data_IF_445833450159
#
_entry.id   IF_445833450159
#
_cell.length_a   1.000
_cell.length_b   1.000
_cell.length_c   1.000
_cell.angle_alpha   90.00
_cell.angle_beta   90.00
_cell.angle_gamma   90.00
#
_symmetry.space_group_name_H-M   'P 1'
#
loop_
_entity.id
_entity.type
_entity.pdbx_description
1 polymer ?
#
# COMPACT_ATOMS: atom_id res chain seq x y z
N UNK A 1 -33.92 4.35 30.93
CA UNK A 1 -33.74 3.57 28.98
C UNK A 1 -35.46 3.83 28.81
N UNK A 2 -36.10 3.96 27.86
CA UNK A 2 -37.14 3.74 27.79
C UNK A 2 -37.46 2.49 27.19
N UNK A 3 -38.80 1.57 27.33
CA UNK A 3 -38.90 0.66 26.79
C UNK A 3 -38.52 0.52 25.53
N UNK A 4 -38.86 1.62 24.92
CA UNK A 4 -38.58 1.54 23.26
C UNK A 4 -37.06 1.19 23.19
N UNK A 5 -36.27 1.82 23.86
CA UNK A 5 -34.82 2.24 23.53
C UNK A 5 -34.35 0.68 23.51
N UNK A 6 -34.88 -0.49 24.74
CA UNK A 6 -34.45 -1.83 24.82
C UNK A 6 -34.75 -2.70 24.06
N UNK A 7 -35.93 -2.46 23.18
CA UNK A 7 -37.16 -3.18 21.90
C UNK A 7 -35.98 -2.75 20.97
N UNK A 8 -35.62 -1.85 20.69
CA UNK A 8 -34.99 -1.67 19.59
C UNK A 8 -33.08 -2.15 19.56
N UNK A 9 -32.39 -1.96 20.97
CA UNK A 9 -31.55 -2.61 20.77
C UNK A 9 -31.56 -3.98 20.64
N UNK A 10 -32.56 -4.74 21.10
CA UNK A 10 -32.91 -6.54 20.92
C UNK A 10 -33.05 -6.59 19.69
N UNK A 11 -33.96 -5.75 18.64
CA UNK A 11 -34.33 -5.84 17.64
C UNK A 11 -33.12 -5.86 16.28
N UNK A 12 -32.26 -4.87 17.27
CA UNK A 12 -30.57 -4.88 16.29
C UNK A 12 -29.81 -5.88 16.03
N UNK A 13 -30.23 -6.61 17.59
CA UNK A 13 -28.57 -7.81 17.65
C UNK A 13 -29.92 -9.20 17.36
N UNK A 14 -30.99 -9.36 17.39
CA UNK A 14 -31.54 -10.25 16.68
C UNK A 14 -31.58 -10.20 14.87
N UNK A 15 -31.59 -9.03 14.48
CA UNK A 15 -31.44 -9.22 13.48
C UNK A 15 -30.28 -9.25 12.43
N UNK A 16 -29.30 -8.51 13.17
CA UNK A 16 -27.69 -8.95 12.64
C UNK A 16 -27.57 -10.10 12.21
N UNK A 17 -27.03 -10.11 10.91
CA UNK A 17 -25.53 -10.96 10.44
C UNK A 17 -24.83 -11.09 11.37
N UNK A 18 -23.68 -10.55 12.10
CA UNK A 18 -22.62 -10.44 13.01
C UNK A 18 -23.09 -10.74 14.46
N UNK A 19 -22.21 -11.82 14.98
CA UNK A 19 -22.85 -12.21 16.16
C UNK A 19 -22.37 -11.56 17.21
N UNK A 20 -22.75 -10.96 18.04
CA UNK A 20 -22.85 -10.03 19.52
C UNK A 20 -22.91 -10.57 20.62
N UNK A 21 -22.03 -10.53 21.72
CA UNK A 21 -21.73 -10.26 23.04
C UNK A 21 -21.76 -9.26 23.57
N UNK A 22 -22.46 -9.40 24.77
CA UNK A 22 -22.50 -8.32 25.74
C UNK A 22 -22.31 -8.55 27.31
N UNK A 23 -20.88 -8.34 27.26
CA UNK A 23 -20.72 -8.37 28.92
C UNK A 23 -20.80 -7.17 29.84
N UNK A 24 -20.53 -7.52 31.15
CA UNK A 24 -20.39 -6.41 32.16
C UNK A 24 -19.08 -5.86 32.28
N UNK A 25 -18.85 -4.65 32.79
CA UNK A 25 -17.25 -4.47 33.23
C UNK A 25 -16.29 -5.66 34.39
N UNK A 26 -16.81 -6.21 34.86
CA UNK A 26 -16.58 -7.26 35.37
C UNK A 26 -16.10 -8.61 34.83
N UNK A 27 -16.30 -8.77 32.99
CA UNK A 27 -16.35 -9.55 32.26
C UNK A 27 -17.34 -10.67 32.39
N UNK A 28 -18.58 -10.78 33.04
CA UNK A 28 -20.03 -11.53 32.71
C UNK A 28 -20.43 -11.36 31.48
N UNK A 29 -20.86 -12.67 30.67
CA UNK A 29 -21.67 -12.21 29.49
C UNK A 29 -22.84 -11.83 30.16
N UNK A 30 -23.74 -10.89 29.54
CA UNK A 30 -25.18 -10.46 30.13
C UNK A 30 -25.84 -10.90 28.69
N UNK A 31 -25.76 -10.97 27.25
CA UNK A 31 -26.46 -11.81 26.55
C UNK A 31 -25.75 -11.68 25.42
N UNK A 32 -25.80 -12.69 24.27
CA UNK A 32 -25.50 -12.83 23.13
C UNK A 32 -26.95 -13.09 22.01
N UNK A 33 -26.30 -12.53 20.89
CA UNK A 33 -26.74 -12.76 19.74
C UNK A 33 -27.60 -14.40 19.33
N UNK A 34 -28.56 -14.37 19.07
CA UNK A 34 -29.09 -16.10 18.49
C UNK A 34 -28.30 -16.88 17.91
N UNK A 35 -27.57 -16.48 16.83
CA UNK A 35 -26.54 -17.33 16.03
C UNK A 35 -24.83 -17.19 16.94
N UNK A 36 -24.36 -16.63 17.61
CA UNK A 36 -23.24 -16.47 18.16
C UNK A 36 -23.17 -18.12 18.86
N UNK A 37 -24.61 -19.18 18.99
CA UNK A 37 -24.27 -20.20 19.48
C UNK A 37 -23.76 -21.26 18.80
N UNK A 38 -24.26 -21.15 17.38
CA UNK A 38 -23.43 -21.98 16.09
C UNK A 38 -21.99 -21.93 15.87
N UNK A 39 -21.61 -20.59 16.22
CA UNK A 39 -20.37 -20.07 15.86
C UNK A 39 -19.28 -20.02 17.39
N UNK A 40 -19.69 -20.53 18.71
CA UNK A 40 -18.98 -20.04 20.00
C UNK A 40 -18.97 -22.13 20.55
N UNK A 41 -20.25 -22.66 19.60
CA UNK A 41 -20.25 -24.21 19.75
C UNK A 41 -20.80 -24.02 21.45
N UNK A 42 -21.38 -23.45 22.25
CA UNK A 42 -22.22 -23.62 23.46
C UNK A 42 -23.66 -22.88 23.25
N UNK A 43 -24.81 -23.77 23.76
CA UNK A 43 -25.88 -22.92 23.56
C UNK A 43 -26.18 -21.69 24.63
N UNK A 44 -27.24 -20.46 24.22
CA UNK A 44 -26.64 -19.46 24.81
C UNK A 44 -27.54 -18.92 26.11
N UNK A 45 -27.75 -20.25 26.77
CA UNK A 45 -28.46 -20.52 28.06
C UNK A 45 -26.85 -21.22 28.69
N UNK A 46 -26.06 -21.40 28.25
CA UNK A 46 -24.49 -22.06 29.10
C UNK A 46 -23.78 -20.44 28.81
N UNK A 47 -23.74 -19.47 27.69
CA UNK A 47 -23.13 -18.69 27.79
C UNK A 47 -23.36 -17.41 28.17
N UNK A 48 -24.30 -16.94 29.21
CA UNK A 48 -25.43 -16.17 29.05
C UNK A 48 -24.77 -16.31 30.71
N UNK A 49 -24.21 -15.55 31.77
CA UNK A 49 -24.09 -15.75 33.09
C UNK A 49 -22.68 -16.01 33.65
N UNK A 50 -22.10 -16.95 32.41
CA UNK A 50 -20.71 -17.31 32.39
C UNK A 50 -19.40 -15.98 31.91
N UNK A 51 -18.54 -16.36 32.71
CA UNK A 51 -17.52 -14.92 33.02
C UNK A 51 -16.54 -15.27 31.37
N UNK A 52 -15.98 -14.39 30.85
CA UNK A 52 -15.30 -14.45 29.74
C UNK A 52 -13.82 -14.81 29.83
N UNK A 53 -13.39 -14.82 31.27
CA UNK A 53 -11.74 -15.49 31.87
C UNK A 53 -12.56 -17.51 31.62
N UNK A 54 -13.97 -17.74 32.04
CA UNK A 54 -13.91 -19.12 32.01
C UNK A 54 -14.27 -19.42 30.42
N UNK A 55 -14.90 -18.28 30.01
CA UNK A 55 -15.02 -19.32 28.06
C UNK A 55 -13.56 -19.11 27.97
N UNK A 56 -13.09 -18.24 27.94
CA UNK A 56 -11.26 -18.54 27.35
C UNK A 56 -10.61 -19.60 27.84
N UNK A 57 -10.78 -19.88 29.17
CA UNK A 57 -10.16 -21.29 29.68
C UNK A 57 -10.29 -22.23 28.89
N UNK A 58 -11.54 -22.36 28.90
CA UNK A 58 -12.67 -23.48 28.28
C UNK A 58 -12.16 -23.48 26.80
N UNK A 59 -11.59 -22.77 26.33
CA UNK A 59 -10.97 -22.70 24.96
C UNK A 59 -12.58 -22.38 23.70
N UNK A 60 -13.69 -22.01 24.47
CA UNK A 60 -14.80 -21.18 23.57
C UNK A 60 -14.59 -19.87 22.92
N UNK A 61 -13.54 -19.04 23.26
CA UNK A 61 -13.20 -18.33 22.52
C UNK A 61 -11.97 -18.21 23.12
N UNK A 62 -10.86 -18.08 21.92
CA UNK A 62 -8.75 -17.54 21.79
C UNK A 62 -8.82 -16.79 20.97
N UNK A 63 -7.55 -15.53 21.65
CA UNK A 63 -8.19 -14.59 23.03
C UNK A 63 -9.32 -13.99 23.17
N UNK A 64 -9.53 -13.68 24.31
CA UNK A 64 -10.60 -12.84 24.97
C UNK A 64 -10.55 -11.57 24.57
N UNK A 65 -11.39 -11.05 23.45
CA UNK A 65 -11.51 -9.77 23.30
C UNK A 65 -11.78 -8.69 24.00
N UNK A 66 -12.93 -9.12 25.10
CA UNK A 66 -13.93 -8.32 25.74
C UNK A 66 -12.35 -8.23 27.46
N UNK A 67 -11.57 -9.26 27.30
CA UNK A 67 -10.59 -9.27 28.54
C UNK A 67 -9.92 -8.36 28.10
N UNK A 68 -9.14 -8.46 26.98
CA UNK A 68 -8.46 -7.56 25.89
C UNK A 68 -8.71 -5.79 26.34
N UNK A 69 -10.17 -5.38 26.47
CA UNK A 69 -10.64 -4.12 26.47
C UNK A 69 -11.42 -3.73 27.98
N UNK A 70 -11.29 -5.03 28.73
CA UNK A 70 -11.31 -4.71 29.85
C UNK A 70 -9.70 -4.43 30.45
N UNK A 71 -8.86 -4.65 29.81
CA UNK A 71 -7.23 -4.42 30.30
C UNK A 71 -7.08 -2.99 29.86
N UNK A 72 -7.14 -2.61 28.80
CA UNK A 72 -6.46 -1.69 28.09
C UNK A 72 -7.88 -0.36 28.24
N UNK A 73 -8.73 -0.92 28.66
CA UNK A 73 -9.78 0.56 28.51
C UNK A 73 -10.54 1.07 27.39
N UNK A 74 -9.76 0.51 26.33
CA UNK A 74 -9.89 1.56 24.46
C UNK A 74 -10.72 -0.01 23.76
N UNK A 75 -11.28 0.62 22.57
CA UNK A 75 -11.87 -0.34 21.86
C UNK A 75 -10.53 -1.26 21.16
N UNK A 76 -11.09 -2.70 21.01
CA UNK A 76 -10.05 -3.47 20.69
C UNK A 76 -10.50 -4.39 18.85
N UNK A 77 -9.33 -4.65 18.30
CA UNK A 77 -10.35 -5.48 16.84
C UNK A 77 -9.23 -6.72 16.96
N UNK A 78 -9.46 -7.67 17.19
CA UNK A 78 -8.45 -9.00 16.75
C UNK A 78 -8.92 -10.07 16.75
N UNK A 79 -8.54 -11.35 16.05
CA UNK A 79 -8.76 -12.62 15.73
C UNK A 79 -8.71 -13.26 16.54
N UNK A 80 -9.61 -14.22 16.53
CA UNK A 80 -10.45 -15.15 17.96
C UNK A 80 -11.13 -16.40 16.83
N UNK A 81 -9.78 -17.50 17.84
CA UNK A 81 -10.74 -19.27 17.23
C UNK A 81 -11.62 -19.65 18.56
N UNK A 82 -12.89 -20.01 18.08
CA UNK A 82 -13.91 -20.43 18.53
C UNK A 82 -13.59 -21.49 19.26
N UNK A 83 -14.23 -22.13 19.78
CA UNK A 83 -14.95 -24.06 20.50
C UNK A 83 -14.94 -24.76 19.39
N UNK A 84 -15.69 -24.43 18.14
CA UNK A 84 -15.46 -25.40 17.02
C UNK A 84 -14.26 -25.51 16.15
N UNK A 85 -13.50 -24.43 16.49
CA UNK A 85 -12.37 -24.20 15.49
C UNK A 85 -12.66 -23.52 14.27
N UNK A 86 -13.29 -22.48 14.24
CA UNK A 86 -13.69 -21.40 13.32
C UNK A 86 -13.33 -19.65 13.93
N UNK A 87 -12.59 -18.98 12.67
CA UNK A 87 -11.86 -18.11 12.68
C UNK A 87 -12.31 -16.89 12.75
N UNK A 88 -12.87 -16.18 14.22
CA UNK A 88 -13.58 -14.55 13.62
C UNK A 88 -12.86 -13.77 14.21
N UNK A 89 -13.23 -12.66 13.05
CA UNK A 89 -12.75 -11.25 13.57
C UNK A 89 -13.52 -10.32 14.44
N UNK A 90 -13.08 -10.52 15.81
CA UNK A 90 -13.74 -9.49 16.69
C UNK A 90 -13.49 -8.49 17.01
N UNK A 91 -14.20 -7.82 17.52
CA UNK A 91 -14.23 -5.91 17.12
C UNK A 91 -14.94 -5.64 18.87
N UNK A 92 -14.64 -5.19 19.66
CA UNK A 92 -14.98 -4.79 20.98
C UNK A 92 -14.99 -3.25 21.65
N UNK A 93 -15.91 -2.77 22.04
CA UNK A 93 -15.90 -1.23 22.33
C UNK A 93 -16.60 -1.24 23.81
N UNK A 94 -15.84 -0.64 24.54
CA UNK A 94 -16.05 -0.88 25.88
C UNK A 94 -17.51 0.68 26.07
N UNK A 95 -18.41 0.39 26.91
CA UNK A 95 -19.25 2.12 27.23
C UNK A 95 -19.04 2.47 28.72
N UNK A 96 -18.66 3.73 28.83
CA UNK A 96 -18.86 4.45 29.56
C UNK A 96 -20.05 4.88 30.21
N UNK A 97 -20.57 4.61 31.91
CA UNK A 97 -21.18 5.39 32.38
C UNK A 97 -21.12 6.23 33.82
N UNK A 98 -21.19 7.56 33.51
CA UNK A 98 -19.86 8.47 34.86
C UNK A 98 -18.58 8.16 34.85
N UNK A 99 -18.02 7.69 33.95
CA UNK A 99 -16.23 7.34 33.96
C UNK A 99 -15.92 6.40 34.28
N UNK A 100 -17.22 5.52 34.97
CA UNK A 100 -16.96 3.65 34.82
C UNK A 100 -17.41 2.81 33.97
N UNK A 101 -16.59 1.65 33.55
CA UNK A 101 -16.73 0.72 32.55
C UNK A 101 -17.78 0.03 33.13
N UNK A 102 -18.66 0.45 32.69
CA UNK A 102 -20.59 -0.36 32.67
C UNK A 102 -20.72 -1.85 31.70
N UNK A 103 -20.44 -1.28 30.74
CA UNK A 103 -20.48 -2.48 29.57
C UNK A 103 -19.42 -2.70 28.20
N UNK A 104 -19.15 -3.75 28.24
CA UNK A 104 -18.36 -4.00 26.73
C UNK A 104 -19.27 -4.83 25.74
N UNK A 105 -19.81 -3.86 24.23
CA UNK A 105 -20.01 -4.66 23.42
C UNK A 105 -19.19 -5.07 22.26
N UNK A 106 -19.24 -6.65 22.00
CA UNK A 106 -18.72 -7.23 21.38
C UNK A 106 -19.32 -7.19 19.81
N UNK A 107 -18.66 -7.60 19.01
CA UNK A 107 -19.18 -8.14 17.36
C UNK A 107 -18.08 -9.10 17.21
N UNK A 108 -18.49 -9.93 16.35
CA UNK A 108 -17.58 -10.47 15.35
C UNK A 108 -18.25 -11.54 14.22
N UNK A 109 -17.50 -11.92 13.63
CA UNK A 109 -18.30 -12.27 11.92
C UNK A 109 -16.94 -13.31 11.66
N UNK A 110 -17.55 -14.02 11.22
CA UNK A 110 -17.10 -15.19 10.65
C UNK A 110 -16.17 -15.06 9.65
N UNK A 111 -15.03 -16.16 9.60
CA UNK A 111 -13.78 -15.44 7.84
C UNK A 111 -13.52 -17.38 7.80
N UNK A 112 -14.33 -18.20 8.44
CA UNK A 112 -14.19 -19.62 7.97
C UNK A 112 -13.74 -19.95 6.28
N UNK A 113 -14.89 -19.47 5.97
CA UNK A 113 -15.26 -20.02 4.77
C UNK A 113 -14.11 -19.38 3.71
N UNK A 114 -13.70 -17.52 4.08
CA UNK A 114 -13.17 -17.18 3.50
C UNK A 114 -11.48 -17.75 3.36
N UNK A 115 -11.05 -18.22 5.10
CA UNK A 115 -9.81 -18.47 4.70
C UNK A 115 -9.46 -19.79 4.22
N UNK A 116 -10.29 -20.87 4.45
CA UNK A 116 -10.56 -22.01 3.14
C UNK A 116 -10.31 -21.80 2.65
N UNK A 117 -10.89 -20.85 1.38
CA UNK A 117 -10.27 -20.44 0.24
C UNK A 117 -9.15 -20.01 0.05
N UNK A 118 -8.20 -19.75 0.90
CA UNK A 118 -7.09 -18.92 0.81
C UNK A 118 -6.54 -20.17 1.33
N UNK A 119 -6.66 -20.97 2.08
CA UNK A 119 -5.66 -22.20 2.59
C UNK A 119 -5.66 -23.06 1.22
N UNK A 120 -6.84 -23.10 0.06
CA UNK A 120 -7.14 -23.97 -1.01
C UNK A 120 -6.11 -23.44 -1.99
N UNK A 121 -6.63 -21.98 -1.96
CA UNK A 121 -5.49 -21.67 -3.00
C UNK A 121 -3.99 -21.72 -2.35
N UNK A 122 -3.52 -21.65 -1.57
CA UNK A 122 -2.05 -21.43 -1.26
C UNK A 122 -1.96 -22.84 -1.29
N UNK A 123 -2.68 -23.69 -1.49
CA UNK A 123 -2.47 -25.53 -1.94
C UNK A 123 -2.31 -25.33 -3.28
N UNK A 124 -3.48 -24.96 -3.87
CA UNK A 124 -2.99 -24.71 -5.72
C UNK A 124 -2.02 -24.22 -6.52
N UNK A 125 -1.67 -23.06 -5.21
CA UNK A 125 -0.07 -22.36 -5.85
C UNK A 125 1.10 -23.36 -5.28
N UNK A 126 1.37 -24.34 -4.46
CA UNK A 126 2.20 -25.15 -4.14
C UNK A 126 2.14 -26.47 -4.96
N UNK A 127 1.18 -26.80 -5.18
CA UNK A 127 1.06 -27.91 -6.47
C UNK A 127 0.87 -27.56 -7.89
N UNK A 128 0.75 -26.73 -8.37
CA UNK A 128 1.22 -25.80 -9.56
C UNK A 128 2.39 -25.40 -9.64
N UNK A 129 3.26 -24.82 -8.74
CA UNK A 129 4.56 -24.80 -8.44
C UNK A 129 5.37 -26.37 -9.10
N UNK A 130 5.20 -26.97 -8.16
CA UNK A 130 5.58 -28.21 -8.12
C UNK A 130 5.53 -29.17 -9.53
N UNK A 131 4.15 -29.05 -10.02
CA UNK A 131 3.76 -29.68 -11.49
C UNK A 131 4.72 -28.55 -12.53
N UNK A 132 4.84 -27.11 -12.30
CA UNK A 132 5.91 -26.84 -13.63
C UNK A 132 7.04 -27.38 -13.58
N UNK A 133 7.72 -27.35 -12.18
CA UNK A 133 9.09 -27.95 -12.12
C UNK A 133 9.02 -29.62 -12.67
N UNK A 134 8.55 -29.98 -12.55
CA UNK A 134 8.27 -31.52 -13.00
C UNK A 134 7.92 -31.82 -14.41
N UNK A 135 7.72 -30.52 -14.96
CA UNK A 135 6.93 -30.32 -16.71
C UNK A 135 7.86 -29.38 -17.51
N UNK A 136 9.34 -29.06 -16.84
CA UNK A 136 10.28 -28.33 -17.63
C UNK A 136 11.16 -29.13 -18.08
N UNK A 137 11.21 -30.31 -18.52
CA UNK A 137 11.76 -31.33 -19.17
C UNK A 137 11.31 -31.37 -20.62
N UNK A 138 9.60 -30.23 -21.14
CA UNK A 138 9.59 -30.76 -22.91
C UNK A 138 9.58 -28.81 -23.29
N UNK A 139 10.48 -28.44 -23.31
CA UNK A 139 9.98 -26.90 -23.28
C UNK A 139 10.59 -26.18 -24.55
N UNK A 140 10.40 -27.18 -25.34
CA UNK A 140 10.88 -26.51 -27.41
C UNK A 140 9.85 -26.03 -28.03
N UNK A 141 8.71 -26.11 -27.96
CA UNK A 141 7.22 -25.52 -28.80
C UNK A 141 6.36 -24.67 -28.02
N UNK A 142 6.37 -24.32 -26.93
CA UNK A 142 4.98 -23.75 -26.67
C UNK A 142 5.80 -22.45 -25.93
N UNK A 143 7.27 -21.81 -26.22
CA UNK A 143 7.63 -20.55 -26.36
C UNK A 143 6.85 -18.97 -27.08
N UNK A 144 6.77 -19.62 -28.22
CA UNK A 144 6.06 -18.81 -29.20
C UNK A 144 4.74 -18.45 -28.94
N UNK A 145 3.75 -19.54 -28.57
CA UNK A 145 2.53 -18.94 -28.24
C UNK A 145 1.73 -18.49 -26.69
N UNK A 146 3.47 -18.47 -25.71
CA UNK A 146 3.26 -18.33 -24.34
C UNK A 146 4.05 -16.28 -24.71
N UNK A 147 4.77 -16.09 -25.77
CA UNK A 147 4.99 -14.85 -25.66
C UNK A 147 3.77 -14.17 -26.44
N UNK A 148 2.96 -14.43 -27.27
CA UNK A 148 1.63 -13.56 -27.66
C UNK A 148 0.69 -13.60 -26.71
N UNK A 149 1.09 -14.67 -25.98
CA UNK A 149 -0.10 -14.83 -24.83
C UNK A 149 0.17 -13.77 -23.44
N UNK A 150 1.25 -12.98 -23.33
CA UNK A 150 1.82 -12.82 -22.17
C UNK A 150 1.51 -10.90 -23.30
N UNK A 151 1.05 -10.69 -24.26
CA UNK A 151 0.74 -9.36 -24.53
C UNK A 151 1.87 -8.21 -24.25
N UNK A 152 1.54 -7.40 -23.59
CA UNK A 152 2.67 -5.88 -23.42
C UNK A 152 3.45 -6.29 -22.01
N UNK A 153 3.49 -7.84 -21.87
CA UNK A 153 4.55 -7.47 -20.45
C UNK A 153 5.71 -8.37 -20.99
N UNK A 154 6.94 -7.45 -20.75
CA UNK A 154 7.98 -8.30 -21.06
C UNK A 154 8.86 -9.12 -19.66
N UNK A 155 8.51 -10.62 -19.93
CA UNK A 155 8.84 -11.45 -19.06
C UNK A 155 9.51 -12.52 -20.14
N UNK A 156 10.81 -12.64 -19.11
CA UNK A 156 11.97 -13.73 -19.91
C UNK A 156 12.21 -14.57 -18.27
N UNK A 157 12.33 -14.70 -17.31
CA UNK A 157 12.47 -15.59 -16.69
C UNK A 157 11.13 -16.57 -16.25
N UNK A 158 11.41 -17.25 -15.69
CA UNK A 158 10.60 -18.43 -15.04
C UNK A 158 9.80 -18.17 -14.08
N UNK A 159 10.47 -17.53 -13.09
CA UNK A 159 9.60 -17.05 -12.32
C UNK A 159 8.47 -15.69 -12.33
N UNK A 160 8.41 -15.12 -13.56
CA UNK A 160 7.78 -14.01 -14.14
C UNK A 160 6.66 -14.52 -15.10
N UNK A 161 7.22 -15.85 -15.67
CA UNK A 161 6.38 -16.79 -16.45
C UNK A 161 5.59 -17.16 -15.73
N UNK A 162 5.61 -18.00 -14.82
CA UNK A 162 4.73 -18.57 -13.75
C UNK A 162 3.91 -17.24 -13.08
N UNK A 163 4.41 -16.59 -12.61
CA UNK A 163 3.57 -15.28 -12.11
C UNK A 163 2.37 -15.47 -13.60
N UNK A 164 2.64 -14.60 -14.52
CA UNK A 164 1.72 -14.09 -15.38
C UNK A 164 1.06 -15.45 -15.65
N UNK A 165 1.25 -16.81 -15.90
CA UNK A 165 0.22 -17.72 -15.90
C UNK A 165 -0.63 -17.97 -14.78
N UNK A 166 -0.19 -18.15 -13.78
CA UNK A 166 -1.35 -18.00 -12.35
C UNK A 166 -2.45 -16.68 -12.83
N UNK A 167 -1.62 -15.33 -13.20
CA UNK A 167 -2.69 -14.64 -13.53
C UNK A 167 -3.33 -14.68 -14.28
N UNK A 168 -3.18 -15.32 -15.43
CA UNK A 168 -4.02 -15.37 -16.38
C UNK A 168 -4.91 -16.90 -16.19
N UNK A 169 -4.92 -17.60 -15.59
CA UNK A 169 -5.56 -18.58 -15.03
C UNK A 169 -6.58 -17.98 -13.91
N UNK A 170 -6.27 -16.92 -13.14
CA UNK A 170 -7.51 -15.93 -11.83
C UNK A 170 -7.91 -15.31 -12.82
N UNK A 171 -7.64 -14.50 -13.62
CA UNK A 171 -7.95 -13.56 -15.16
C UNK A 171 -9.45 -13.98 -15.29
N UNK A 172 -10.25 -15.07 -15.53
CA UNK A 172 -11.59 -15.13 -15.74
C UNK A 172 -12.13 -15.37 -14.37
N UNK A 173 -11.97 -15.15 -13.31
CA UNK A 173 -12.55 -15.22 -12.13
C UNK A 173 -13.07 -13.35 -11.80
N UNK A 174 -13.60 -13.26 -11.34
CA UNK A 174 -14.23 -11.65 -10.07
C UNK A 174 -13.22 -11.58 -9.15
N UNK A 175 -12.27 -12.45 -8.42
CA UNK A 175 -11.75 -12.68 -7.12
C UNK A 175 -10.88 -11.60 -7.03
N UNK A 176 -10.62 -10.84 -6.24
CA UNK A 176 -10.17 -10.18 -5.44
C UNK A 176 -8.11 -10.61 -5.67
N UNK A 177 -7.30 -9.46 -6.75
CA UNK A 177 -5.91 -9.77 -6.44
C UNK A 177 -5.09 -9.01 -5.80
N UNK A 178 -4.55 -8.99 -4.96
CA UNK A 178 -3.71 -8.58 -4.05
C UNK A 178 -1.67 -8.41 -4.85
N UNK A 179 -1.49 -7.37 -5.46
CA UNK A 179 -0.12 -7.30 -6.12
C UNK A 179 0.92 -6.76 -4.80
N UNK A 180 1.66 -7.37 -4.30
CA UNK A 180 2.92 -7.62 -3.54
C UNK A 180 4.13 -7.09 -4.44
N UNK A 181 5.17 -6.31 -3.42
CA UNK A 181 6.39 -6.17 -4.16
C UNK A 181 6.93 -4.95 -4.01
N UNK A 182 8.31 -4.85 -3.82
CA UNK A 182 8.84 -3.22 -3.95
C UNK A 182 8.31 -2.18 -5.06
N UNK A 183 8.82 -0.77 -4.88
CA UNK A 183 8.02 0.14 -5.52
C UNK A 183 8.74 0.11 -7.03
N UNK A 184 8.10 0.17 -8.23
CA UNK A 184 8.65 0.02 -9.41
C UNK A 184 8.83 -1.42 -9.87
N UNK A 185 8.63 -2.18 -9.04
CA UNK A 185 8.70 -3.75 -9.83
C UNK A 185 7.50 -3.78 -11.46
N UNK A 186 6.29 -3.21 -11.58
CA UNK A 186 5.50 -3.37 -12.45
C UNK A 186 4.17 -3.79 -11.99
N UNK A 187 4.13 -3.16 -10.97
CA UNK A 187 2.21 -4.17 -10.16
C UNK A 187 1.24 -3.73 -11.36
N UNK A 188 1.58 -2.13 -11.70
CA UNK A 188 0.65 -1.35 -12.51
C UNK A 188 0.00 -2.41 -13.92
N UNK A 189 1.21 -2.72 -14.43
CA UNK A 189 1.84 -3.36 -15.43
C UNK A 189 0.82 -4.77 -15.45
N UNK A 190 1.01 -5.57 -14.29
CA UNK A 190 0.35 -6.78 -14.14
C UNK A 190 -0.93 -6.11 -14.06
N UNK A 191 -1.74 -5.18 -13.28
CA UNK A 191 -3.33 -5.05 -13.02
C UNK A 191 -3.77 -4.63 -14.20
N UNK A 192 -3.20 -3.71 -15.19
CA UNK A 192 -3.67 -3.73 -16.88
C UNK A 192 -3.54 -4.79 -17.63
N UNK A 193 -3.02 -5.89 -17.48
CA UNK A 193 -2.88 -7.44 -18.49
C UNK A 193 -3.85 -7.97 -17.35
N UNK A 194 -4.01 -7.88 -16.49
CA UNK A 194 -5.02 -8.92 -15.68
C UNK A 194 -6.22 -8.61 -15.93
N UNK A 195 -6.57 -7.53 -16.24
CA UNK A 195 -7.57 -7.00 -16.95
C UNK A 195 -7.96 -7.13 -18.35
N UNK A 196 -6.95 -6.89 -19.17
CA UNK A 196 -7.69 -7.52 -20.28
C UNK A 196 -7.71 -8.91 -20.73
N UNK A 197 -7.04 -10.04 -19.40
CA UNK A 197 -7.49 -10.95 -20.04
C UNK A 197 -8.58 -11.78 -19.00
N UNK A 198 -9.28 -10.41 -18.22
CA UNK A 198 -10.16 -10.92 -17.70
C UNK A 198 -11.94 -10.73 -18.71
N UNK A 199 -13.10 -11.23 -18.05
CA UNK A 199 -14.38 -11.10 -18.56
C UNK A 199 -14.54 -9.74 -18.60
N UNK A 200 -14.16 -8.82 -17.93
CA UNK A 200 -14.41 -7.18 -17.84
C UNK A 200 -13.61 -6.22 -18.91
N UNK A 201 -12.92 -7.30 -20.42
CA UNK A 201 -11.72 -6.45 -20.86
C UNK A 201 -12.45 -5.40 -21.79
N UNK A 202 -14.06 -5.39 -21.88
CA UNK A 202 -14.37 -4.25 -22.25
C UNK A 202 -14.69 -3.21 -21.49
N UNK A 203 -14.63 -3.42 -20.34
CA UNK A 203 -15.17 -2.24 -19.26
C UNK A 203 -14.23 -1.50 -19.18
N UNK A 204 -14.57 -0.40 -18.49
CA UNK A 204 -13.11 0.55 -18.07
C UNK A 204 -12.48 0.19 -17.24
N UNK A 205 -11.13 0.73 -17.45
CA UNK A 205 -10.24 0.20 -16.21
C UNK A 205 -9.91 1.36 -15.17
N UNK A 206 -10.12 1.44 -14.20
CA UNK A 206 -9.81 2.99 -13.75
C UNK A 206 -9.11 2.24 -12.19
N UNK A 207 -8.03 2.98 -12.69
CA UNK A 207 -6.34 3.68 -11.75
C UNK A 207 -6.29 4.33 -10.80
N UNK A 208 -6.06 3.88 -9.57
CA UNK A 208 -6.03 5.22 -8.69
C UNK A 208 -5.28 4.84 -7.79
N UNK A 209 -4.34 5.67 -7.71
CA UNK A 209 -3.08 5.77 -6.69
C UNK A 209 -3.70 6.24 -5.04
N UNK A 210 -3.39 5.69 -4.26
CA UNK A 210 -4.16 6.01 -2.73
C UNK A 210 -3.34 6.90 -2.30
N UNK A 211 -1.82 7.22 -2.31
CA UNK A 211 -1.15 8.12 -1.83
C UNK A 211 -0.72 9.45 -2.46
N UNK A 212 -1.75 9.33 -3.50
CA UNK A 212 -1.44 10.36 -4.67
C UNK A 212 -2.69 11.46 -4.50
N UNK A 213 -3.66 11.24 -3.68
CA UNK A 213 -4.94 11.86 -3.73
C UNK A 213 -4.98 12.50 -2.10
N UNK A 214 -4.89 13.99 -2.17
CA UNK A 214 -4.60 14.49 -0.94
C UNK A 214 -6.20 13.69 -0.23
N UNK A 215 -5.42 13.83 1.21
CA UNK A 215 -6.62 12.80 1.64
C UNK A 215 -8.45 13.71 2.37
N UNK A 216 -7.90 15.32 2.37
CA UNK A 216 -9.44 15.79 2.06
C UNK A 216 -10.13 15.81 0.75
N UNK A 217 -9.46 15.35 -0.38
CA UNK A 217 -10.25 15.32 -1.59
C UNK A 217 -10.50 13.72 -1.82
N UNK A 218 -9.87 12.83 -0.86
CA UNK A 218 -9.85 11.34 -1.34
C UNK A 218 -11.56 10.84 -1.48
N UNK A 219 -12.23 11.43 -0.33
CA UNK A 219 -13.37 11.27 0.20
C UNK A 219 -14.13 11.28 -1.75
N UNK A 220 -14.12 12.57 -1.67
CA UNK A 220 -15.03 13.44 -2.65
C UNK A 220 -14.49 12.51 -3.87
N UNK A 221 -13.54 12.14 -4.78
CA UNK A 221 -13.09 11.79 -5.53
C UNK A 221 -13.63 9.82 -5.79
N UNK A 222 -13.38 9.34 -4.71
CA UNK A 222 -13.61 7.89 -4.65
C UNK A 222 -14.96 7.73 -4.61
N UNK A 223 -15.80 8.43 -3.84
CA UNK A 223 -17.21 7.96 -3.76
C UNK A 223 -18.49 9.15 -3.89
N UNK A 224 -17.90 9.79 -5.14
CA UNK A 224 -18.27 11.05 -5.75
C UNK A 224 -19.51 12.25 -4.42
N UNK A 225 -19.80 12.98 -5.13
CA UNK A 225 -21.04 14.54 -4.55
C UNK A 225 -21.86 14.13 -5.21
N UNK A 226 -23.42 15.00 -4.04
CA UNK A 226 -24.08 15.32 -4.48
C UNK A 226 -23.81 17.07 -4.51
N UNK A 227 -24.88 17.71 -5.47
CA UNK A 227 -25.06 19.05 -5.55
C UNK A 227 -25.25 19.73 -4.35
N UNK A 228 -24.42 20.77 -3.51
CA UNK A 228 -24.09 21.35 -2.51
C UNK A 228 -24.06 20.47 -1.60
N UNK A 229 -23.37 19.55 -1.72
CA UNK A 229 -22.71 18.40 -0.53
C UNK A 229 -21.77 18.98 0.45
N UNK A 230 -21.02 19.94 -0.14
CA UNK A 230 -20.04 21.27 0.33
C UNK A 230 -19.67 22.66 -0.20
N UNK A 231 -19.24 23.45 0.30
CA UNK A 231 -18.81 25.01 0.11
C UNK A 231 -17.84 24.71 -1.21
N UNK A 232 -18.25 24.66 -2.06
CA UNK A 232 -17.50 24.49 -3.59
C UNK A 232 -17.54 23.74 -4.34
N UNK A 233 -18.94 22.53 -4.07
CA UNK A 233 -19.57 21.23 -4.68
C UNK A 233 -20.02 21.95 -6.11
N UNK A 234 -19.62 21.26 -7.15
CA UNK A 234 -19.94 21.72 -8.47
C UNK A 234 -21.70 21.76 -8.53
N UNK A 235 -22.06 22.42 -9.08
CA UNK A 235 -23.67 22.38 -9.54
C UNK A 235 -24.59 21.09 -9.74
N UNK A 236 -23.84 20.38 -10.75
CA UNK A 236 -24.34 18.98 -11.54
C UNK A 236 -23.72 17.95 -10.58
N UNK A 237 -23.09 17.89 -9.19
CA UNK A 237 -21.99 17.07 -8.68
C UNK A 237 -20.97 16.15 -9.74
N UNK A 238 -20.49 15.20 -8.83
CA UNK A 238 -19.90 14.81 -9.46
C UNK A 238 -19.78 13.25 -9.10
N UNK A 239 -20.14 12.17 -9.89
CA UNK A 239 -19.80 10.73 -9.87
C UNK A 239 -18.21 10.32 -9.72
N UNK A 240 -18.32 9.79 -8.65
CA UNK A 240 -17.06 9.53 -7.89
C UNK A 240 -16.53 8.06 -8.70
N UNK A 241 -14.92 7.48 -8.26
CA UNK A 241 -14.14 6.95 -9.69
C UNK A 241 -14.75 5.13 -9.80
N UNK A 242 -15.52 5.05 -8.06
CA UNK A 242 -16.00 3.42 -7.47
C UNK A 242 -17.24 3.22 -9.05
N UNK A 243 -17.90 4.61 -8.70
CA UNK A 243 -19.18 4.71 -10.27
C UNK A 243 -18.72 4.47 -11.17
N UNK A 244 -17.58 5.03 -11.51
CA UNK A 244 -16.74 4.97 -13.05
C UNK A 244 -16.15 3.62 -13.15
N UNK A 245 -16.16 2.76 -12.03
CA UNK A 245 -15.72 1.37 -12.15
C UNK A 245 -16.30 0.22 -12.85
N UNK A 246 -17.83 1.01 -12.92
CA UNK A 246 -19.11 -0.16 -13.14
C UNK A 246 -18.47 -0.95 -14.32
N UNK A 247 -19.15 -2.30 -14.03
CA UNK A 247 -18.98 -3.20 -15.32
C UNK A 247 -17.40 -3.51 -15.29
N UNK A 248 -16.00 -2.74 -14.81
CA UNK A 248 -14.67 -2.81 -15.74
C UNK A 248 -14.33 -3.21 -14.24
N UNK A 249 -12.93 -2.85 -13.75
CA UNK A 249 -11.76 -3.49 -12.91
C UNK A 249 -11.57 -1.75 -12.45
N UNK A 250 -11.55 -1.88 -10.95
CA UNK A 250 -10.67 -0.94 -10.03
C UNK A 250 -9.30 -1.50 -9.84
N UNK A 251 -8.52 -0.39 -9.88
CA UNK A 251 -7.13 -0.79 -9.04
C UNK A 251 -7.01 0.22 -8.48
N UNK A 252 -6.56 -0.29 -7.60
CA UNK A 252 -6.22 0.40 -6.38
C UNK A 252 -4.36 0.09 -6.00
N UNK A 253 -3.96 1.45 -6.18
CA UNK A 253 -2.28 1.05 -5.99
C UNK A 253 -2.21 2.10 -4.66
N UNK A 254 -1.28 1.50 -3.95
CA UNK A 254 -0.53 2.19 -2.83
C UNK A 254 -1.65 2.05 -1.45
N UNK A 255 -2.54 0.74 -1.56
CA UNK A 255 -3.93 0.77 -0.50
C UNK A 255 -3.38 0.81 0.65
N UNK A 256 -1.57 0.58 1.37
CA UNK A 256 -1.60 0.44 2.10
C UNK A 256 -1.83 2.14 3.19
N UNK A 257 -1.25 3.28 2.12
CA UNK A 257 -1.59 4.70 2.16
C UNK A 257 -3.33 4.81 2.45
N UNK A 258 -4.53 4.31 2.40
CA UNK A 258 -5.59 4.83 2.72
C UNK A 258 -5.58 4.81 4.27
N UNK A 259 -6.88 5.92 4.36
CA UNK A 259 -6.81 6.49 6.19
C UNK A 259 -7.69 5.86 6.31
N UNK A 260 -7.78 5.27 7.65
CA UNK A 260 -8.71 4.25 8.53
C UNK A 260 -10.30 4.54 8.00
N UNK A 261 -10.40 6.12 8.28
CA UNK A 261 -12.14 6.55 8.00
C UNK A 261 -12.14 5.78 6.63
N UNK A 262 -11.50 5.68 5.63
CA UNK A 262 -11.38 5.19 4.45
C UNK A 262 -11.70 4.28 3.96
N UNK A 263 -10.66 3.08 4.48
CA UNK A 263 -10.91 1.72 4.75
C UNK A 263 -12.09 1.04 4.80
N UNK A 264 -13.36 1.85 5.74
CA UNK A 264 -14.64 1.35 6.38
C UNK A 264 -14.81 1.66 5.14
N UNK A 265 -15.15 2.65 4.65
CA UNK A 265 -16.30 3.02 3.78
C UNK A 265 -15.77 2.31 2.47
N UNK A 266 -14.63 1.91 1.77
CA UNK A 266 -14.46 0.94 0.67
C UNK A 266 -14.89 -0.64 1.25
N UNK A 267 -14.88 -1.27 2.82
CA UNK A 267 -15.23 -2.11 3.02
C UNK A 267 -16.59 -2.44 2.86
N UNK A 268 -17.50 -1.08 3.19
CA UNK A 268 -18.67 -1.58 2.99
C UNK A 268 -19.18 -1.36 1.62
N UNK A 269 -18.80 -0.83 0.71
CA UNK A 269 -18.73 -0.51 -0.90
C UNK A 269 -18.69 -2.16 -1.89
N UNK A 270 -17.40 -3.23 -1.03
CA UNK A 270 -17.28 -4.44 -1.70
C UNK A 270 -17.75 -5.47 -0.97
N UNK A 271 -18.79 -5.15 0.52
CA UNK A 271 -19.89 -6.10 1.09
C UNK A 271 -20.54 -5.75 0.48
N UNK A 272 -21.40 -4.59 0.23
CA UNK A 272 -22.16 -4.09 -0.03
C UNK A 272 -23.02 -4.51 -1.85
N UNK A 273 -21.78 -3.73 -2.59
CA UNK A 273 -21.81 -3.59 -3.91
C UNK A 273 -22.45 -2.18 -4.18
N UNK A 274 -22.76 -1.52 -3.46
CA UNK A 274 -22.99 -0.38 -3.42
C UNK A 274 -22.29 1.10 -2.88
N UNK A 275 -22.63 2.10 -3.61
CA UNK A 275 -21.91 3.58 -3.09
C UNK A 275 -22.88 4.45 -2.57
N UNK A 276 -22.33 4.98 -1.66
CA UNK A 276 -23.13 6.14 -1.23
C UNK A 276 -22.88 7.68 -1.81
N UNK A 277 -22.68 8.62 -2.61
CA UNK A 277 -22.48 9.60 -2.90
C UNK A 277 -22.50 10.75 -0.91
N UNK A 278 -21.21 11.27 -1.61
CA UNK A 278 -21.90 13.10 -0.19
C UNK A 278 -22.51 13.35 0.02
N UNK A 279 -23.53 13.67 0.74
CA UNK A 279 -24.19 14.29 1.05
C UNK A 279 -25.91 13.90 0.19
N UNK A 280 -25.66 12.62 -0.25
CA UNK A 280 -26.68 11.66 -0.52
C UNK A 280 -27.28 10.72 -0.06
N UNK A 281 -28.67 10.12 0.34
CA UNK A 281 -29.11 9.46 1.23
C UNK A 281 -29.71 8.28 0.53
N UNK A 282 -29.41 7.93 -1.05
CA UNK A 282 -29.69 7.12 -1.96
C UNK A 282 -28.36 6.05 -1.90
N UNK A 283 -28.24 4.70 -1.87
CA UNK A 283 -26.92 3.49 -1.95
C UNK A 283 -27.28 3.69 -3.52
N UNK A 284 -25.84 3.81 -4.51
CA UNK A 284 -25.93 2.88 -6.18
C UNK A 284 -25.42 2.08 -5.90
N UNK A 285 -25.90 0.89 -6.45
CA UNK A 285 -25.25 -0.28 -7.08
C UNK A 285 -24.34 -0.39 -7.78
N UNK A 286 -22.92 -0.83 -7.36
CA UNK A 286 -21.64 -0.57 -8.25
C UNK A 286 -21.15 -2.30 -8.50
N UNK A 287 -21.33 -2.61 -9.52
CA UNK A 287 -20.22 -3.67 -9.98
C UNK A 287 -18.80 -3.94 -10.76
N UNK A 288 -17.80 -4.29 -9.70
CA UNK A 288 -16.40 -3.93 -10.50
C UNK A 288 -15.39 -5.13 -9.75
N UNK A 289 -14.72 -5.33 -10.41
CA UNK A 289 -13.86 -6.58 -10.48
C UNK A 289 -12.63 -5.24 -9.46
N UNK A 290 -12.55 -5.79 -8.24
CA UNK A 290 -11.04 -4.99 -7.75
C UNK A 290 -9.72 -6.34 -7.72
N UNK A 291 -8.58 -4.88 -8.07
CA UNK A 291 -7.21 -5.44 -7.78
C UNK A 291 -6.68 -4.24 -6.88
N UNK A 292 -5.82 -4.81 -6.22
CA UNK A 292 -4.79 -4.07 -5.26
C UNK A 292 -3.58 -4.37 -5.47
N UNK A 293 -2.89 -3.36 -4.97
CA UNK A 293 -1.21 -2.90 -4.84
C UNK A 293 -0.67 -3.02 -3.92
N UNK A 294 0.36 -2.96 -2.99
CA UNK A 294 1.15 -2.20 -2.14
C UNK A 294 2.69 -2.63 -2.36
N UNK A 295 3.49 -1.99 -1.68
CA UNK A 295 4.39 -2.74 -1.05
C UNK A 295 4.87 -2.52 0.02
N UNK A 296 3.70 -2.11 0.89
CA UNK A 296 3.89 -2.32 2.41
C UNK A 296 3.53 -3.91 2.88
N UNK A 297 3.97 -4.10 4.41
CA UNK A 297 3.76 -5.24 5.06
C UNK A 297 1.99 -4.80 5.73
N UNK A 298 1.12 -5.11 5.00
CA UNK A 298 -0.19 -5.08 5.61
C UNK A 298 -0.87 -5.75 7.35
N UNK A 299 -0.24 -7.14 6.68
CA UNK A 299 -0.28 -7.73 8.09
C UNK A 299 0.47 -7.15 8.77
N UNK A 300 1.33 -6.91 9.51
CA UNK A 300 2.37 -5.53 9.94
C UNK A 300 1.27 -4.67 10.45
N UNK A 301 0.77 -3.68 9.14
CA UNK A 301 -0.16 -2.91 9.61
C UNK A 301 -1.43 -3.24 10.49
N UNK A 302 -2.00 -4.16 10.06
CA UNK A 302 -3.21 -4.59 11.11
C UNK A 302 -2.52 -4.61 12.63
N UNK A 303 -1.44 -5.08 12.71
CA UNK A 303 -0.72 -5.19 13.86
C UNK A 303 -1.01 -3.92 14.75
N UNK A 304 -0.20 -2.92 14.17
CA UNK A 304 -0.15 -1.87 14.85
C UNK A 304 -1.40 -0.75 14.16
N UNK A 305 -2.66 -1.39 14.18
CA UNK A 305 -3.97 -0.57 13.72
C UNK A 305 -3.99 0.57 12.66
N UNK A 306 -2.66 0.65 12.07
CA UNK A 306 -3.07 1.50 10.86
C UNK A 306 -3.76 1.26 9.68
N UNK A 307 -4.07 -0.35 9.34
CA UNK A 307 -5.28 -1.10 8.80
C UNK A 307 -5.68 -2.52 9.02
N UNK A 308 -7.11 -1.83 8.77
CA UNK A 308 -8.20 -2.52 9.49
C UNK A 308 -8.04 -4.14 8.96
N UNK A 309 -8.19 -4.89 9.86
CA UNK A 309 -8.14 -6.62 10.25
C UNK A 309 -9.16 -6.99 8.84
N UNK A 310 -10.56 -6.52 8.73
CA UNK A 310 -11.74 -7.15 8.55
C UNK A 310 -11.45 -6.40 6.78
N UNK A 311 -11.30 -5.32 6.11
CA UNK A 311 -10.37 -4.70 4.91
C UNK A 311 -9.56 -5.51 4.52
N UNK A 312 -8.09 -6.20 5.33
CA UNK A 312 -7.09 -6.76 4.80
C UNK A 312 -7.63 -8.39 4.89
N UNK A 313 -8.48 -9.28 4.91
CA UNK A 313 -9.04 -10.05 4.78
C UNK A 313 -10.03 -10.51 3.56
N UNK A 314 -10.36 -9.01 3.49
CA UNK A 314 -11.58 -8.82 2.15
C UNK A 314 -10.01 -8.26 0.79
N UNK A 315 -9.58 -8.09 1.17
CA UNK A 315 -8.63 -7.71 -0.20
C UNK A 315 -7.21 -8.76 -0.35
N UNK A 316 -6.98 -9.46 0.71
CA UNK A 316 -5.78 -10.51 0.62
C UNK A 316 -6.73 -11.78 0.24
N UNK A 317 -7.31 -12.17 -1.36
CA UNK A 317 -7.92 -13.35 -1.20
C UNK A 317 -7.01 -14.13 -2.26
N UNK A 318 -6.01 -13.52 -3.26
CA UNK A 318 -5.12 -13.33 -3.78
C UNK A 318 -4.23 -13.45 -3.95
N UNK A 319 -3.03 -13.26 -3.06
CA UNK A 319 -1.77 -12.52 -2.85
C UNK A 319 -0.90 -13.26 -4.25
N UNK A 320 -0.39 -12.22 -4.62
CA UNK A 320 0.72 -12.03 -5.72
C UNK A 320 2.04 -11.28 -5.25
N UNK A 321 2.99 -11.62 -5.24
CA UNK A 321 4.46 -10.78 -4.87
C UNK A 321 4.88 -10.89 -6.26
N UNK A 322 5.77 -9.81 -6.57
CA UNK A 322 6.16 -9.13 -7.88
C UNK A 322 7.32 -9.50 -7.00
N UNK A 323 8.90 -10.33 -7.34
CA UNK A 323 10.35 -10.31 -7.28
C UNK A 323 10.43 -8.54 -7.66
N UNK A 324 11.76 -8.43 -7.05
CA UNK A 324 12.46 -7.25 -7.33
C UNK A 324 13.36 -7.51 -8.46
N UNK A 325 13.87 -6.86 -9.32
CA UNK A 325 14.69 -6.72 -10.42
C UNK A 325 15.69 -7.79 -10.62
N UNK A 326 16.26 -7.52 -9.44
CA UNK A 326 17.63 -8.02 -9.05
C UNK A 326 17.31 -9.84 -8.67
N UNK A 327 16.39 -10.25 -8.57
CA UNK A 327 16.02 -11.31 -8.78
C UNK A 327 15.40 -11.83 -9.94
N UNK A 328 15.47 -11.00 -10.90
CA UNK A 328 14.62 -11.40 -12.17
C UNK A 328 15.67 -10.72 -13.25
N UNK A 329 16.85 -11.01 -13.14
CA UNK A 329 17.72 -10.34 -14.01
C UNK A 329 18.39 -10.67 -15.84
N UNK A 330 17.60 -11.54 -15.79
CA UNK A 330 17.16 -12.27 -17.01
C UNK A 330 15.68 -11.42 -18.01
N UNK A 331 15.18 -10.97 -17.43
CA UNK A 331 14.16 -9.92 -17.69
C UNK A 331 14.81 -8.42 -18.25
N UNK A 332 15.84 -8.24 -17.36
CA UNK A 332 16.52 -6.70 -18.05
C UNK A 332 17.04 -6.63 -19.27
N UNK A 333 17.03 -7.70 -20.40
CA UNK A 333 17.46 -7.25 -21.85
C UNK A 333 15.99 -6.82 -22.55
N UNK A 334 15.02 -7.80 -22.58
CA UNK A 334 13.74 -7.19 -22.97
C UNK A 334 12.88 -6.18 -22.20
N UNK A 335 13.34 -5.52 -20.81
CA UNK A 335 12.64 -4.42 -20.79
C UNK A 335 13.52 -3.22 -21.45
N UNK A 336 14.76 -3.49 -21.85
CA UNK A 336 15.58 -2.31 -21.78
C UNK A 336 15.05 -1.96 -23.23
N UNK A 337 15.12 -3.39 -24.39
CA UNK A 337 14.80 -3.15 -25.43
C UNK A 337 13.48 -2.85 -25.86
N UNK A 338 12.13 -3.20 -24.99
CA UNK A 338 11.06 -2.53 -24.95
C UNK A 338 10.75 -1.06 -24.84
N UNK A 339 11.99 -1.16 -23.50
CA UNK A 339 11.68 0.88 -23.22
C UNK A 339 12.31 1.59 -24.15
N UNK A 340 13.46 1.10 -24.95
CA UNK A 340 13.88 1.93 -26.45
C UNK A 340 13.52 2.06 -27.17
N UNK A 341 12.39 1.00 -27.72
CA UNK A 341 11.63 1.23 -28.84
C UNK A 341 10.78 2.00 -28.52
N UNK A 342 9.79 2.23 -27.17
CA UNK A 342 8.99 2.87 -26.79
C UNK A 342 9.34 4.78 -27.23
N UNK A 343 10.97 4.56 -26.52
CA UNK A 343 11.57 5.81 -26.78
C UNK A 343 11.89 6.35 -28.18
N UNK A 344 12.28 5.19 -28.88
CA UNK A 344 12.34 5.77 -30.15
C UNK A 344 10.89 5.83 -31.48
N UNK A 345 9.86 5.37 -30.34
CA UNK A 345 8.55 6.05 -31.17
C UNK A 345 8.32 7.19 -30.84
N UNK A 346 8.32 7.19 -29.81
CA UNK A 346 8.22 8.84 -28.76
C UNK A 346 8.79 10.05 -29.72
N UNK A 347 10.16 9.77 -29.88
CA UNK A 347 11.01 10.77 -30.04
C UNK A 347 11.00 10.76 -31.88
N UNK A 348 10.96 9.91 -32.82
CA UNK A 348 10.75 9.71 -33.84
C UNK A 348 12.02 9.39 -34.47
N UNK A 349 13.16 9.32 -33.27
CA UNK A 349 14.63 8.92 -33.93
C UNK A 349 14.56 6.76 -33.65
N UNK A 350 15.98 6.64 -34.22
CA UNK A 350 15.93 5.23 -34.07
C UNK A 350 17.41 4.51 -33.52
N UNK A 351 17.68 4.92 -32.08
CA UNK A 351 19.04 4.04 -31.57
C UNK A 351 19.03 3.42 -31.21
N UNK A 352 19.95 2.76 -31.35
CA UNK A 352 20.24 1.24 -30.53
C UNK A 352 21.49 1.24 -29.02
N UNK A 353 21.17 0.48 -27.84
CA UNK A 353 22.16 0.08 -27.34
C UNK A 353 23.77 -0.37 -27.74
N UNK A 354 24.64 0.37 -27.29
CA UNK A 354 26.19 -0.33 -27.73
C UNK A 354 26.24 -1.10 -26.97
N UNK A 355 27.27 -2.25 -26.94
CA UNK A 355 27.74 -3.38 -26.39
C UNK A 355 28.16 -2.83 -24.76
N UNK A 356 28.91 -1.90 -24.51
CA UNK A 356 29.10 -1.85 -23.66
C UNK A 356 28.30 -1.46 -22.72
N UNK A 357 26.92 -1.04 -22.82
CA UNK A 357 25.63 -0.65 -21.83
C UNK A 357 25.47 -2.09 -21.26
N UNK A 358 25.53 -3.55 -21.48
CA UNK A 358 24.77 -4.54 -21.12
C UNK A 358 25.85 -4.80 -19.63
N UNK A 359 27.12 -4.96 -19.59
CA UNK A 359 27.83 -5.30 -18.43
C UNK A 359 26.74 -3.80 -17.25
N UNK A 360 26.75 -3.00 -17.29
CA UNK A 360 26.21 -2.28 -16.73
C UNK A 360 24.24 -1.94 -16.17
N UNK A 361 23.96 -2.59 -17.20
CA UNK A 361 22.09 -2.94 -17.00
C UNK A 361 22.46 -4.48 -16.06
N UNK A 362 23.21 -5.17 -16.30
CA UNK A 362 23.25 -7.02 -16.22
C UNK A 362 23.55 -6.74 -14.53
N UNK A 363 24.62 -5.58 -13.96
CA UNK A 363 24.89 -5.78 -13.15
C UNK A 363 24.12 -4.86 -11.93
N UNK A 364 23.50 -3.83 -12.19
CA UNK A 364 22.81 -3.08 -11.52
C UNK A 364 22.30 -4.03 -10.22
N UNK A 365 22.18 -3.67 -8.97
CA UNK A 365 20.88 -3.70 -8.12
C UNK A 365 19.86 -3.14 -8.68
N UNK A 366 19.56 -2.42 -9.17
CA UNK A 366 17.95 -1.52 -9.33
C UNK A 366 17.40 -1.23 -8.27
N UNK A 367 17.33 -0.84 -7.24
CA UNK A 367 16.57 -0.34 -5.69
C UNK A 367 15.28 0.02 -6.50
N UNK A 368 15.00 1.05 -7.28
CA UNK A 368 13.60 1.35 -7.93
C UNK A 368 12.91 0.33 -9.09
N UNK A 369 14.15 -0.67 -9.03
CA UNK A 369 13.60 -1.73 -10.13
C UNK A 369 12.86 -1.19 -11.09
N UNK A 370 12.14 -1.46 -12.09
CA UNK A 370 11.85 -1.23 -13.83
C UNK A 370 12.11 0.13 -13.72
N UNK A 371 11.30 0.49 -12.90
CA UNK A 371 11.50 2.49 -12.77
C UNK A 371 12.76 2.82 -13.34
N UNK A 372 13.52 2.91 -12.34
CA UNK A 372 15.27 3.27 -12.17
C UNK A 372 15.31 2.63 -13.86
N UNK A 373 15.30 1.42 -14.22
CA UNK A 373 15.88 0.88 -15.22
C UNK A 373 15.19 2.02 -16.63
N UNK A 374 14.20 2.10 -16.34
CA UNK A 374 13.86 3.15 -17.48
C UNK A 374 14.05 4.43 -17.26
N UNK A 375 14.13 5.16 -16.24
CA UNK A 375 14.64 6.19 -16.14
C UNK A 375 16.32 6.47 -16.34
N UNK A 376 17.00 5.45 -16.47
CA UNK A 376 18.28 5.41 -16.75
C UNK A 376 18.39 5.08 -17.85
N UNK A 377 17.62 4.61 -18.91
CA UNK A 377 17.76 4.57 -20.12
C UNK A 377 17.54 5.55 -20.93
N UNK A 378 16.26 6.43 -20.62
CA UNK A 378 15.56 7.56 -21.01
C UNK A 378 16.64 8.68 -20.78
N UNK A 379 17.40 8.95 -19.61
CA UNK A 379 18.33 9.48 -19.75
C UNK A 379 19.84 9.38 -20.91
N UNK A 380 20.02 7.99 -21.03
CA UNK A 380 20.90 7.63 -21.74
C UNK A 380 21.15 7.89 -23.37
N UNK A 381 19.52 7.95 -23.54
CA UNK A 381 19.09 8.12 -24.70
C UNK A 381 19.41 9.47 -25.02
N UNK A 382 18.45 10.23 -23.98
CA UNK A 382 18.57 11.61 -24.30
C UNK A 382 19.96 12.46 -24.52
N UNK A 383 20.86 11.96 -23.39
CA UNK A 383 22.22 12.67 -23.58
C UNK A 383 22.91 12.16 -23.89
N UNK A 384 22.73 11.12 -25.28
CA UNK A 384 23.58 10.69 -26.78
C UNK A 384 23.22 11.57 -27.63
N UNK A 385 24.21 12.05 -28.58
CA UNK A 385 23.98 12.62 -29.56
C UNK A 385 24.10 11.87 -30.89
N UNK A 386 24.81 10.31 -30.73
CA UNK A 386 24.69 9.69 -31.60
C UNK A 386 23.54 8.24 -31.85
N UNK A 387 23.13 7.82 -32.72
CA UNK A 387 22.14 6.60 -33.03
C UNK A 387 22.91 5.43 -32.39
N UNK A 388 23.57 5.54 -31.64
CA UNK A 388 24.41 4.33 -30.72
C UNK A 388 24.92 5.12 -29.27
N UNK A 389 23.43 4.04 -28.75
CA UNK A 389 24.15 4.59 -26.81
C UNK A 389 24.76 3.87 -26.46
N UNK A 390 26.21 4.68 -26.08
CA UNK A 390 27.22 4.10 -25.18
C UNK A 390 26.63 4.44 -23.64
N UNK A 391 27.57 3.52 -22.75
CA UNK A 391 27.48 3.31 -21.30
C UNK A 391 27.72 4.50 -21.50
N UNK A 392 26.86 5.43 -20.05
CA UNK A 392 27.10 6.72 -19.84
C UNK A 392 28.40 6.46 -19.05
N UNK A 393 29.54 6.37 -19.18
CA UNK A 393 30.85 6.59 -18.53
C UNK A 393 30.59 7.65 -17.00
N UNK A 394 31.17 6.67 -16.09
CA UNK A 394 30.83 7.74 -14.68
C UNK A 394 31.17 9.45 -14.68
N UNK A 395 30.57 10.15 -15.39
CA UNK A 395 30.77 11.44 -15.72
C UNK A 395 29.59 11.87 -14.36
N UNK A 396 29.79 13.48 -14.41
CA UNK A 396 29.49 13.67 -12.80
C UNK A 396 27.33 13.70 -12.56
N UNK A 397 27.08 12.88 -13.80
CA UNK A 397 25.29 12.43 -13.28
C UNK A 397 25.41 11.46 -12.04
N UNK A 398 26.34 10.16 -11.72
CA UNK A 398 26.88 9.53 -11.05
C UNK A 398 26.72 10.43 -9.66
N UNK A 399 26.66 11.61 -9.55
CA UNK A 399 26.95 12.84 -8.33
C UNK A 399 25.85 12.93 -7.84
N UNK A 400 24.53 13.16 -8.58
CA UNK A 400 22.98 13.13 -8.50
C UNK A 400 22.20 12.14 -7.96
N UNK A 401 22.74 11.24 -8.44
CA UNK A 401 22.23 9.99 -7.90
C UNK A 401 22.13 9.90 -6.50
N UNK A 402 23.95 10.04 -6.28
CA UNK A 402 24.98 10.12 -4.72
C UNK A 402 24.19 11.22 -4.06
N UNK A 403 23.25 12.42 -4.30
CA UNK A 403 22.31 13.16 -3.85
C UNK A 403 21.84 12.88 -3.01
N UNK A 404 20.42 11.80 -3.62
CA UNK A 404 19.79 11.11 -3.18
C UNK A 404 19.83 9.98 -2.14
N UNK A 405 21.09 8.90 -1.88
CA UNK A 405 21.54 8.82 -0.91
C UNK A 405 21.69 9.82 0.07
N UNK A 406 20.99 9.80 1.36
CA UNK A 406 21.83 10.68 2.42
C UNK A 406 23.06 10.89 2.11
N UNK A 407 23.46 11.95 2.34
CA UNK A 407 24.78 12.09 2.25
C UNK A 407 24.91 11.53 3.66
N UNK A 408 26.11 10.70 3.80
CA UNK A 408 26.71 10.18 5.51
C UNK A 408 26.78 11.78 5.66
N UNK A 409 25.33 11.96 6.60
CA UNK A 409 25.68 13.08 7.53
C UNK A 409 26.40 12.87 8.56
N UNK A 410 28.32 13.79 7.79
CA UNK A 410 28.92 13.20 9.00
C UNK A 410 27.75 14.35 10.58
N UNK A 411 27.53 13.34 11.68
CA UNK A 411 26.87 13.37 12.01
C UNK A 411 26.99 15.06 13.17
N UNK A 412 25.89 15.27 12.81
CA UNK A 412 25.79 16.85 13.34
C UNK A 412 26.55 17.16 14.14
N UNK A 413 28.03 18.11 14.13
CA UNK A 413 29.30 18.20 15.27
C UNK A 413 28.70 17.82 16.20
N UNK A 414 29.05 17.07 16.95
CA UNK A 414 28.30 16.76 18.57
C UNK A 414 28.04 18.00 18.95
N UNK A 415 27.22 17.99 19.82
CA UNK A 415 27.35 19.05 21.04
C UNK A 415 28.54 18.78 22.23
N UNK A 416 29.46 19.67 21.89
CA UNK A 416 30.34 19.04 23.54
C UNK A 416 29.74 18.78 24.44
N UNK A 417 30.40 18.02 25.42
CA UNK A 417 29.73 18.26 26.79
C UNK A 417 29.59 18.82 27.48
N UNK A 418 30.21 20.42 27.40
CA UNK A 418 29.36 21.70 27.95
C UNK A 418 29.60 22.81 27.05
N UNK A 419 28.74 22.54 25.76
CA UNK A 419 28.67 23.38 24.71
C UNK A 419 27.48 24.08 24.52
N UNK A 420 27.01 24.90 25.04
CA UNK A 420 25.72 25.66 25.20
C UNK A 420 25.23 25.67 22.98
N UNK A 421 23.82 25.92 23.10
CA UNK A 421 23.14 25.74 21.76
C UNK A 421 23.72 27.09 21.02
N UNK A 422 24.21 28.34 21.61
CA UNK A 422 24.82 29.69 20.94
C UNK A 422 25.98 29.03 20.31
N UNK A 423 26.91 28.49 21.40
CA UNK A 423 28.39 28.32 21.27
C UNK A 423 28.25 27.29 19.74
N UNK A 424 27.34 26.06 19.90
CA UNK A 424 27.09 25.16 18.69
C UNK A 424 26.97 26.29 17.46
N UNK A 425 26.08 26.52 17.10
CA UNK A 425 25.42 27.26 16.24
C UNK A 425 26.47 28.59 15.44
N UNK A 426 27.64 29.21 16.18
CA UNK A 426 28.66 30.12 15.90
C UNK A 426 29.58 28.96 15.41
N UNK A 427 29.81 27.76 15.86
CA UNK A 427 30.79 26.80 15.09
C UNK A 427 30.09 26.41 13.55
N UNK A 428 28.99 25.89 13.94
CA UNK A 428 28.71 25.35 12.68
C UNK A 428 28.29 26.58 11.55
N UNK A 429 27.83 27.82 12.01
CA UNK A 429 27.70 28.62 10.84
C UNK A 429 29.26 28.77 10.27
N UNK A 430 30.19 29.14 11.35
CA UNK A 430 31.50 29.50 11.14
C UNK A 430 32.19 28.35 9.69
N UNK A 431 31.80 26.45 10.13
CA UNK A 431 31.99 26.34 9.49
C UNK A 431 31.88 25.90 8.24
N UNK A 432 30.59 26.32 7.95
CA UNK A 432 29.94 26.75 6.65
C UNK A 432 29.86 27.58 5.87
N UNK A 433 30.01 28.94 6.31
CA UNK A 433 30.69 30.01 5.89
C UNK A 433 32.22 29.79 5.35
N UNK A 434 33.05 29.09 6.22
CA UNK A 434 34.71 28.43 5.74
C UNK A 434 34.80 27.94 4.69
N UNK A 435 33.72 26.89 4.74
CA UNK A 435 33.80 25.58 3.02
C UNK A 435 33.32 26.69 1.86
N UNK A 436 31.92 27.59 2.28
CA UNK A 436 31.75 28.99 0.75
C UNK A 436 33.04 29.35 0.62
N UNK A 437 33.74 30.27 1.36
CA UNK A 437 34.71 30.89 1.12
C UNK A 437 35.96 30.58 0.13
N UNK A 438 36.15 29.22 0.02
CA UNK A 438 36.95 28.08 -0.26
C UNK A 438 36.35 27.98 -2.01
N UNK A 439 34.99 28.07 -2.30
CA UNK A 439 34.25 27.32 -3.14
C UNK A 439 34.02 28.02 -4.08
N UNK A 440 33.36 29.52 -3.72
CA UNK A 440 32.69 30.80 -4.45
C UNK A 440 33.64 32.06 -4.03
N UNK A 441 33.43 32.75 -4.98
CA UNK A 441 34.23 33.60 -5.94
C UNK A 441 33.93 34.75 -4.95
N UNK A 442 32.56 35.38 -4.91
CA UNK A 442 32.19 36.35 -4.06
C UNK A 442 31.64 36.49 -3.08
N UNK A 443 30.98 37.37 -2.24
CA UNK A 443 30.01 37.67 -1.26
C UNK A 443 28.77 37.70 -2.04
N UNK A 444 28.30 37.79 -2.95
CA UNK A 444 27.19 38.16 -3.88
C UNK A 444 26.75 36.22 -3.98
N UNK A 445 27.75 35.58 -4.82
CA UNK A 445 27.52 34.29 -4.84
C UNK A 445 27.60 33.59 -3.38
N UNK A 446 27.90 33.91 -2.71
CA UNK A 446 27.60 32.93 -1.11
C UNK A 446 26.28 33.56 -0.63
N UNK A 447 25.90 34.93 -0.77
CA UNK A 447 24.05 35.10 -0.75
C UNK A 447 23.34 34.43 -1.13
N UNK A 448 23.65 34.40 -2.34
CA UNK A 448 22.87 33.28 -3.74
C UNK A 448 22.23 32.12 -2.90
N UNK A 449 23.62 31.54 -2.94
CA UNK A 449 23.80 30.00 -2.38
C UNK A 449 22.71 29.52 -0.96
N UNK A 450 23.23 31.00 0.21
CA UNK A 450 22.73 30.87 1.45
C UNK A 450 21.31 31.11 1.44
N UNK A 451 20.77 31.88 0.33
CA UNK A 451 19.22 32.18 0.27
C UNK A 451 19.44 34.05 1.73
N UNK A 452 20.25 34.45 1.46
CA UNK A 452 19.97 35.55 2.54
C UNK A 452 20.96 36.55 2.04
N UNK A 453 20.63 38.30 2.67
CA UNK A 453 20.90 39.50 1.74
C UNK A 453 22.60 39.32 1.68
N UNK A 454 23.22 39.67 0.77
CA UNK A 454 24.75 39.63 0.80
C UNK A 454 25.44 40.74 2.00
N UNK A 455 24.40 42.12 2.16
CA UNK A 455 24.87 42.44 3.86
C UNK A 455 24.88 41.59 4.94
N UNK A 456 23.91 40.85 4.78
CA UNK A 456 24.17 39.47 5.79
C UNK A 456 25.26 38.80 5.69
N UNK A 457 25.33 38.55 4.51
CA UNK A 457 26.64 37.66 4.65
C UNK A 457 28.30 38.31 5.21
N UNK A 458 28.10 39.34 4.42
CA UNK A 458 29.43 40.51 5.02
C UNK A 458 29.73 40.65 6.23
N UNK A 459 28.56 41.10 6.95
CA UNK A 459 28.45 40.91 8.29
C UNK A 459 28.86 39.61 9.14
N UNK A 460 28.02 38.60 8.58
CA UNK A 460 28.65 37.03 9.11
C UNK A 460 29.90 36.74 8.84
N UNK A 461 30.49 36.77 7.86
CA UNK A 461 32.13 36.88 7.87
C UNK A 461 32.56 37.42 8.57
N UNK A 462 32.70 38.67 8.59
CA UNK A 462 33.64 39.78 9.51
C UNK A 462 33.21 39.32 11.13
N UNK A 463 32.25 38.91 11.81
CA UNK A 463 31.74 38.41 12.85
C UNK A 463 32.51 36.66 13.50
N UNK A 464 32.95 36.37 12.37
CA UNK A 464 33.93 34.84 12.11
C UNK A 464 35.04 34.96 11.82
N UNK A 465 35.58 36.47 11.52
CA UNK A 465 36.77 36.36 11.08
C UNK A 465 37.34 35.78 9.28
N UNK A 466 36.22 35.43 8.17
CA UNK A 466 36.50 35.02 7.16
C UNK A 466 36.39 36.07 6.33
N UNK A 467 37.54 35.84 5.33
CA UNK A 467 37.94 36.24 4.13
C UNK A 467 37.72 35.46 3.06
N UNK A 468 37.36 35.92 1.96
CA UNK A 468 36.82 35.39 0.52
C UNK A 468 38.82 34.80 -0.21
N UNK A 469 39.26 33.72 -0.25
CA UNK A 469 40.37 33.50 -0.57
C UNK A 469 40.44 33.99 -1.99
N UNK A 470 40.81 35.19 -2.71
CA UNK A 470 40.96 35.13 -4.30
C UNK A 470 42.55 34.63 -4.56
N UNK A 471 41.81 33.34 -5.95
CA UNK A 471 42.13 32.70 -6.59
C UNK A 471 42.92 33.75 -7.20
N UNK A 472 44.45 33.48 -7.46
CA UNK A 472 45.35 34.39 -8.10
C UNK A 472 44.81 33.49 -9.54
N UNK A 473 44.98 34.56 -10.48
CA UNK A 473 44.66 33.90 -12.14
C UNK A 473 46.12 33.22 -12.38
#
# INVERSE_FOLDING_TARGET
MSDIDSAVVSTIVETANDHFFIVDGEGRVLDVSPGAAAVYGLPREQLVGSTVQQLEAQGVLRPSISLEVIRTGRPVQLMQVTGTGRRVIAEAHPVHVDGRLERIVSRSRDLTDLQLLQDEYALLQKRFSEHLKRSGAGAGQEDGQLDEAMGSLEVRSDVMRELALLLKRVAPSDATVLLLGESGVGKSAFAKQLHRWSRRRQGPFIEVNCGAIPENLFESEMFGYQPGAFSGAARQGKAGLLEQAEGGTLFLDEIGELPLPMQTKLLKVIQDGSVLRLGDTQPRRVDFRLVVATNQDLAQRVETGSFRLDLYYRVNVIPVTIPPLRERREDIPALAEACLERLNQRYGQRKLLHGSVWPELMGGDWPGNVRELENWLERAWLSSPDDLIPSPTRGPAASLTAMATPAETTPPAELGENEGLPAYLARAEREVLQALCRSLPSTYAIAERLRISQPSVVRKLKRHGLRIERRAD
#
